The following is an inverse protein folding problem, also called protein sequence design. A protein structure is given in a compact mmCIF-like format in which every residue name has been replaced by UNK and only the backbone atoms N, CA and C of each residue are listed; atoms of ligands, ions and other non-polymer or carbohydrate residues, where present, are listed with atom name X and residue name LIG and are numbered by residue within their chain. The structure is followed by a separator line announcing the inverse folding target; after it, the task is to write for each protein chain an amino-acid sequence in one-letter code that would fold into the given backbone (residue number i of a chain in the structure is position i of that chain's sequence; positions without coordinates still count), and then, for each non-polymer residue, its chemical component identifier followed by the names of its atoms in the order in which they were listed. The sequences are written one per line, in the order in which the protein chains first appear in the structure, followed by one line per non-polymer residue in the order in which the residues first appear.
data_IF_678257153363
#
_entry.id   IF_678257153363
#
_cell.length_a   1.000
_cell.length_b   1.000
_cell.length_c   1.000
_cell.angle_alpha   90.00
_cell.angle_beta   90.00
_cell.angle_gamma   90.00
#
_symmetry.space_group_name_H-M   'P 1'
#
loop_
_entity.id
_entity.type
_entity.pdbx_description
1 polymer ?
#
# COMPACT_ATOMS: atom_id res chain seq x y z
N UNK A 1 10.01 -4.47 23.57
CA UNK A 1 9.01 -3.62 22.93
C UNK A 1 10.27 -3.04 21.56
N UNK A 2 11.27 -2.49 21.33
CA UNK A 2 11.83 -2.35 20.18
C UNK A 2 11.97 -3.95 19.24
N UNK A 3 12.55 -4.89 19.61
CA UNK A 3 12.45 -5.94 18.35
C UNK A 3 11.36 -6.49 18.15
N UNK A 4 10.10 -6.64 18.62
CA UNK A 4 8.52 -6.43 17.44
C UNK A 4 8.51 -5.54 16.48
N UNK A 5 8.63 -4.11 16.91
CA UNK A 5 8.89 -3.06 16.02
C UNK A 5 9.88 -3.14 14.81
N UNK A 6 10.65 -3.67 15.47
CA UNK A 6 11.81 -4.01 14.39
C UNK A 6 11.41 -4.61 13.26
N UNK A 7 10.53 -5.89 13.93
CA UNK A 7 10.44 -6.88 12.90
C UNK A 7 9.22 -6.87 11.98
N UNK A 8 7.95 -6.00 13.05
CA UNK A 8 7.28 -5.68 12.03
C UNK A 8 7.65 -4.57 10.58
N UNK A 9 8.24 -3.84 10.79
CA UNK A 9 8.75 -3.38 9.95
C UNK A 9 9.47 -3.98 8.86
N UNK A 10 10.51 -4.84 9.20
CA UNK A 10 11.22 -5.39 8.68
C UNK A 10 10.15 -6.45 7.38
N UNK A 11 9.00 -6.81 7.65
CA UNK A 11 8.09 -7.41 7.24
C UNK A 11 7.24 -6.65 6.41
N UNK A 12 6.84 -5.34 6.73
CA UNK A 12 6.54 -4.23 5.93
C UNK A 12 7.10 -3.92 4.68
N UNK A 13 8.36 -3.58 4.99
CA UNK A 13 9.29 -3.20 3.73
C UNK A 13 9.63 -4.75 2.80
N UNK A 14 9.32 -5.68 3.26
CA UNK A 14 9.35 -7.22 2.10
C UNK A 14 8.49 -7.25 1.32
N UNK A 15 7.62 -6.88 2.08
CA UNK A 15 6.10 -6.97 1.28
C UNK A 15 5.78 -6.04 0.32
N UNK A 16 6.37 -4.97 0.91
CA UNK A 16 6.03 -3.49 -0.09
C UNK A 16 7.21 -3.64 -1.05
N UNK A 17 8.10 -4.45 -0.94
CA UNK A 17 9.51 -4.16 -2.22
C UNK A 17 9.12 -5.83 -3.04
N UNK A 18 8.23 -7.08 -2.44
CA UNK A 18 7.55 -7.48 -2.96
C UNK A 18 6.48 -7.25 -4.11
N UNK A 19 5.46 -6.44 -3.09
CA UNK A 19 4.46 -5.61 -4.44
C UNK A 19 5.58 -5.28 -5.39
N UNK A 20 6.22 -4.30 -5.75
CA UNK A 20 6.87 -3.72 -6.83
C UNK A 20 7.54 -4.44 -7.74
N UNK A 21 8.25 -6.09 -6.90
CA UNK A 21 8.38 -6.84 -8.13
C UNK A 21 7.53 -7.67 -8.43
N UNK A 22 6.24 -7.55 -7.81
CA UNK A 22 5.34 -8.38 -8.54
C UNK A 22 4.45 -7.51 -9.76
N UNK A 23 4.11 -6.29 -9.53
CA UNK A 23 3.71 -5.10 -10.33
C UNK A 23 4.72 -5.58 -11.76
N UNK A 24 5.69 -5.44 -11.67
CA UNK A 24 6.97 -5.22 -12.64
C UNK A 24 6.31 -7.31 -13.24
N UNK A 25 6.42 -8.08 -12.66
CA UNK A 25 5.72 -9.37 -13.33
C UNK A 25 4.51 -9.56 -13.85
N UNK A 26 3.57 -8.72 -13.27
CA UNK A 26 2.58 -8.49 -13.81
C UNK A 26 1.90 -8.66 -15.05
N UNK A 27 3.24 -7.39 -15.51
CA UNK A 27 2.69 -6.26 -16.33
C UNK A 27 3.54 -7.11 -17.64
N UNK A 28 2.68 -6.99 -19.38
CA UNK A 28 3.25 -7.31 -19.95
C UNK A 28 4.88 -6.76 -20.33
N UNK A 29 5.42 -5.56 -20.25
CA UNK A 29 6.61 -5.05 -20.65
C UNK A 29 7.14 -4.12 -19.44
N UNK A 30 8.00 -3.77 -18.87
CA UNK A 30 8.72 -2.95 -18.56
C UNK A 30 8.27 -1.35 -19.27
N UNK A 31 7.41 -0.66 -18.75
CA UNK A 31 7.04 1.07 -19.38
C UNK A 31 7.06 2.03 -18.93
N UNK A 32 6.60 3.09 -18.62
CA UNK A 32 6.32 4.31 -18.06
C UNK A 32 4.52 3.74 -17.55
N UNK A 33 4.21 3.07 -17.80
CA UNK A 33 2.94 2.41 -16.61
C UNK A 33 3.33 1.43 -15.60
N UNK A 34 4.37 0.95 -16.55
CA UNK A 34 4.75 -0.20 -14.98
C UNK A 34 5.20 0.89 -13.41
N UNK A 35 6.35 2.06 -14.41
CA UNK A 35 6.87 2.92 -13.06
C UNK A 35 5.72 3.74 -12.79
N UNK A 36 4.26 3.99 -13.23
CA UNK A 36 3.72 4.73 -13.26
C UNK A 36 2.44 3.74 -11.82
N UNK A 37 2.71 2.55 -12.00
CA UNK A 37 1.57 1.67 -11.08
C UNK A 37 2.74 1.24 -9.71
N UNK A 38 3.68 1.05 -9.72
CA UNK A 38 4.87 1.19 -8.84
C UNK A 38 4.90 2.27 -8.02
N UNK A 39 4.92 3.97 -8.89
CA UNK A 39 4.55 4.80 -7.69
C UNK A 39 3.93 5.29 -6.38
N UNK A 40 2.56 4.51 -6.11
CA UNK A 40 2.30 4.71 -5.01
C UNK A 40 3.00 3.73 -3.51
N UNK A 41 3.44 2.89 -4.65
CA UNK A 41 4.66 1.53 -2.99
C UNK A 41 5.06 2.34 -2.93
N UNK A 42 5.90 3.01 -3.35
CA UNK A 42 7.26 3.85 -3.57
C UNK A 42 7.22 4.96 -2.40
N UNK A 43 5.79 5.61 -2.61
CA UNK A 43 5.29 7.09 -1.77
C UNK A 43 4.90 6.09 -0.20
N UNK A 44 4.72 4.66 -0.39
CA UNK A 44 4.16 4.27 0.88
C UNK A 44 5.60 4.35 1.73
N UNK A 45 6.46 3.50 0.56
CA UNK A 45 7.65 3.05 1.27
C UNK A 45 8.55 4.26 1.75
N UNK A 46 8.84 5.24 1.40
CA UNK A 46 9.04 6.90 1.71
C UNK A 46 8.79 7.05 2.75
N UNK A 47 7.27 6.98 3.05
CA UNK A 47 6.20 7.44 4.31
C UNK A 47 6.90 6.78 5.19
N UNK A 48 7.08 5.23 5.08
CA UNK A 48 7.55 4.27 6.46
C UNK A 48 8.59 4.62 6.70
N UNK A 49 9.45 4.77 5.81
CA UNK A 49 10.84 5.30 6.00
C UNK A 49 11.31 6.31 7.46
N UNK A 50 10.16 7.24 6.65
CA UNK A 50 10.86 8.87 7.15
C UNK A 50 10.04 9.03 8.60
N UNK A 51 8.85 8.33 8.70
CA UNK A 51 7.80 8.73 9.86
C UNK A 51 8.43 7.57 10.95
N UNK A 52 9.47 6.85 10.72
CA UNK A 52 9.80 6.10 11.85
C UNK A 52 11.16 6.25 12.56
N UNK A 53 11.16 7.44 11.49
CA UNK A 53 12.60 8.03 12.78
C UNK A 53 12.00 9.31 13.85
N UNK A 54 10.72 9.43 13.49
CA UNK A 54 10.05 10.32 14.75
C UNK A 54 10.77 9.76 15.92
N UNK A 55 11.14 10.82 17.01
CA UNK A 55 11.48 10.05 18.24
C UNK A 55 10.02 9.69 18.70
N UNK A 56 9.18 10.54 18.95
CA UNK A 56 7.96 11.15 19.36
C UNK A 56 6.69 10.39 18.83
N UNK A 57 6.43 8.99 17.97
CA UNK A 57 5.54 8.58 17.44
C UNK A 57 4.33 8.02 17.95
N UNK A 58 3.30 8.78 19.08
CA UNK A 58 2.04 7.87 19.28
C UNK A 58 1.52 6.87 18.83
N UNK A 59 0.74 5.99 19.33
CA UNK A 59 0.35 4.43 18.57
C UNK A 59 -0.89 5.02 17.71
N UNK A 60 -1.47 5.98 17.77
CA UNK A 60 -2.81 6.19 16.79
C UNK A 60 -1.96 6.69 15.24
N UNK A 61 -0.33 7.70 15.49
CA UNK A 61 0.19 7.93 14.19
C UNK A 61 0.86 6.69 13.52
N UNK A 62 1.34 5.60 14.65
CA UNK A 62 1.93 4.73 13.92
C UNK A 62 0.38 3.75 13.37
N UNK A 63 -0.41 3.41 13.75
CA UNK A 63 -1.14 2.59 13.20
C UNK A 63 -1.83 3.55 11.67
N UNK A 64 -2.07 4.37 11.96
CA UNK A 64 -2.61 5.35 10.72
C UNK A 64 -1.23 5.29 9.34
N UNK A 65 0.04 5.05 9.83
CA UNK A 65 1.00 4.94 9.01
C UNK A 65 0.74 3.02 8.22
N UNK A 66 0.72 2.38 9.20
CA UNK A 66 0.51 1.25 8.76
C UNK A 66 -0.71 0.86 7.96
N UNK A 67 -1.61 2.02 8.25
CA UNK A 67 -3.01 1.69 7.41
C UNK A 67 -3.14 2.10 6.39
N UNK A 68 -2.26 3.17 6.21
CA UNK A 68 -2.19 4.08 5.20
C UNK A 68 -1.25 2.85 3.90
N UNK A 69 0.00 2.66 4.52
CA UNK A 69 0.74 1.26 3.94
C UNK A 69 0.10 0.43 3.21
N UNK A 70 -0.81 -0.60 4.21
CA UNK A 70 -1.22 -1.45 4.23
C UNK A 70 -2.72 -1.42 2.94
N UNK A 71 -3.30 -0.26 2.90
CA UNK A 71 -4.11 0.04 1.65
C UNK A 71 -4.31 0.29 0.41
N UNK A 72 -2.75 1.10 0.79
CA UNK A 72 -1.81 1.72 -0.50
C UNK A 72 -1.35 0.88 -1.43
N UNK A 73 -0.58 -0.81 -0.50
CA UNK A 73 -0.06 -1.76 -1.26
C UNK A 73 -1.39 -2.42 -2.22
N UNK A 74 -1.95 -3.13 -0.66
CA UNK A 74 -2.93 -3.65 -1.01
C UNK A 74 -3.87 -3.33 -2.31
N UNK A 75 -4.60 -2.11 -2.47
CA UNK A 75 -5.00 -1.80 -3.72
C UNK A 75 -4.27 -2.18 -5.00
N UNK A 76 -3.13 -1.48 -4.97
CA UNK A 76 -2.09 -2.09 -5.98
C UNK A 76 -1.58 -3.62 -6.66
N UNK A 77 -1.97 -4.28 -5.58
CA UNK A 77 -1.62 -5.75 -5.54
C UNK A 77 -2.88 -6.66 -5.88
N UNK A 78 -3.77 -6.23 -5.24
CA UNK A 78 -5.42 -6.57 -5.82
C UNK A 78 -5.73 -5.85 -7.26
N UNK A 79 -5.14 -5.53 -7.12
CA UNK A 79 -5.76 -4.81 -9.43
C UNK A 79 -4.99 -5.39 -10.04
N UNK A 80 -3.48 -5.83 -9.31
CA UNK A 80 -2.85 -6.69 -10.60
C UNK A 80 -3.00 -8.05 -10.60
N UNK A 81 -3.09 -8.69 -9.60
CA UNK A 81 -3.71 -10.04 -9.22
C UNK A 81 -5.58 -10.28 -10.18
N UNK A 82 -6.04 -9.26 -9.80
CA UNK A 82 -7.13 -9.43 -10.59
C UNK A 82 -6.62 -9.14 -12.53
N UNK A 83 -6.32 -8.23 -12.68
CA UNK A 83 -5.46 -8.18 -14.01
C UNK A 83 -5.25 -9.64 -14.69
N UNK A 84 -4.05 -10.24 -13.47
CA UNK A 84 -3.14 -11.57 -14.32
C UNK A 84 -4.09 -13.04 -13.91
N UNK A 85 -5.12 -13.02 -12.96
CA UNK A 85 -6.25 -14.05 -13.05
C UNK A 85 -7.43 -13.72 -14.09
N UNK A 86 -7.27 -12.56 -14.83
CA UNK A 86 -8.75 -12.28 -15.38
C UNK A 86 -9.94 -12.20 -14.60
N UNK A 87 -9.98 -11.75 -13.08
CA UNK A 87 -10.87 -11.27 -12.46
C UNK A 87 -11.89 -10.81 -13.11
N UNK A 88 -13.41 -11.40 -13.53
CA UNK A 88 -14.41 -10.89 -13.88
C UNK A 88 -14.41 -10.46 -15.48
N UNK A 89 -13.21 -11.08 -16.15
CA UNK A 89 -12.75 -10.33 -17.48
C UNK A 89 -11.92 -9.18 -17.08
N UNK A 90 -11.65 -8.65 -16.39
CA UNK A 90 -10.54 -7.45 -16.64
C UNK A 90 -9.90 -7.52 -17.36
N UNK A 91 -8.88 -8.29 -17.95
CA UNK A 91 -7.94 -8.68 -19.07
C UNK A 91 -8.78 -8.35 -20.06
N UNK A 92 -9.50 -9.37 -20.56
CA UNK A 92 -10.31 -9.90 -21.81
C UNK A 92 -11.65 -9.14 -22.28
N UNK A 93 -12.11 -8.84 -21.50
CA UNK A 93 -13.62 -8.49 -21.54
C UNK A 93 -14.04 -6.98 -21.83
N UNK A 94 -12.77 -6.11 -22.22
CA UNK A 94 -13.20 -4.39 -22.39
C UNK A 94 -12.36 -4.36 -23.15
N UNK A 95 -12.13 -3.28 -24.34
CA UNK A 95 -10.80 -2.41 -24.64
C UNK A 95 -10.67 -1.20 -23.81
N UNK A 96 -11.69 -0.90 -22.68
CA UNK A 96 -11.41 0.05 -21.81
C UNK A 96 -10.53 -0.94 -20.51
N UNK A 97 -10.63 -2.23 -20.33
CA UNK A 97 -9.92 -2.50 -19.18
C UNK A 97 -8.49 -2.28 -18.66
N UNK A 98 -7.80 -1.57 -19.85
CA UNK A 98 -6.68 -1.10 -19.11
C UNK A 98 -6.49 0.07 -18.41
N UNK A 99 -7.93 1.18 -19.18
CA UNK A 99 -8.16 2.12 -18.65
C UNK A 99 -7.49 2.33 -16.69
N UNK A 100 -7.93 1.21 -16.21
CA UNK A 100 -7.86 0.83 -14.18
C UNK A 100 -6.61 1.41 -13.97
N UNK A 101 -5.29 0.84 -15.01
CA UNK A 101 -4.16 1.37 -14.79
C UNK A 101 -3.75 2.39 -14.67
N UNK A 102 -4.70 3.79 -15.41
CA UNK A 102 -3.91 4.85 -16.24
C UNK A 102 -4.91 5.96 -14.18
N UNK A 103 -6.12 5.36 -13.87
CA UNK A 103 -6.37 5.84 -12.04
C UNK A 103 -5.68 5.00 -11.49
N UNK A 104 -5.46 3.47 -11.38
CA UNK A 104 -4.93 2.67 -10.59
C UNK A 104 -4.26 3.35 -9.50
N UNK A 105 -2.80 4.40 -9.45
CA UNK A 105 -1.76 4.75 -8.45
C UNK A 105 -3.04 5.90 -7.69
N UNK A 106 -3.68 6.90 -8.17
CA UNK A 106 -4.84 7.66 -7.17
C UNK A 106 -5.15 7.52 -6.69
N UNK A 107 -6.11 5.99 -7.24
CA UNK A 107 -7.10 4.91 -5.87
C UNK A 107 -6.55 4.78 -5.06
N UNK A 108 -5.14 3.98 -5.41
CA UNK A 108 -4.35 3.77 -4.76
C UNK A 108 -3.64 4.23 -3.31
N UNK A 109 -3.44 5.70 -3.53
CA UNK A 109 -3.41 6.86 -2.36
C UNK A 109 -4.58 7.46 -1.78
N UNK A 110 -5.46 7.43 -2.78
CA UNK A 110 -6.20 7.07 -2.04
C UNK A 110 -7.22 6.99 -1.01
N UNK A 111 -7.17 5.71 -1.17
CA UNK A 111 -7.32 4.34 -0.25
C UNK A 111 -6.30 4.18 0.68
N UNK A 112 -4.99 4.67 0.42
CA UNK A 112 -4.27 4.79 1.63
C UNK A 112 -4.17 5.89 3.25
N UNK A 113 -5.16 7.28 2.14
CA UNK A 113 -5.61 8.18 3.08
C UNK A 113 -6.69 7.73 3.91
N UNK A 114 -8.23 6.93 3.37
CA UNK A 114 -8.83 5.77 3.90
C UNK A 114 -8.29 5.42 4.94
N UNK A 115 -7.08 4.25 4.65
CA UNK A 115 -6.45 3.19 5.62
C UNK A 115 -5.61 3.77 6.58
N UNK A 116 -5.40 4.85 6.20
CA UNK A 116 -4.59 5.79 7.66
C UNK A 116 -5.15 6.29 8.61
N UNK A 117 -6.69 7.15 8.05
CA UNK A 117 -7.81 7.32 9.24
C UNK A 117 -8.51 6.50 9.75
N UNK A 118 -8.79 5.54 9.28
CA UNK A 118 -9.28 4.06 9.83
C UNK A 118 -8.20 3.78 10.95
N UNK A 119 -6.98 3.54 10.72
CA UNK A 119 -5.72 3.27 11.45
C UNK A 119 -5.30 4.29 12.70
N UNK A 120 -5.52 5.27 12.32
CA UNK A 120 -5.50 6.38 13.31
C UNK A 120 -6.79 6.32 13.86
N UNK A 121 -7.90 6.02 14.04
CA UNK A 121 -9.17 6.11 14.92
C UNK A 121 -9.26 5.24 16.13
N UNK A 122 -8.59 3.70 15.26
CA UNK A 122 -8.54 3.07 16.10
C UNK A 122 -7.32 2.99 17.05
N UNK A 123 -6.20 3.52 16.82
CA UNK A 123 -5.39 4.37 17.88
C UNK A 123 -5.37 4.95 18.86
N UNK A 124 -6.60 5.64 18.49
CA UNK A 124 -6.86 6.71 19.04
C UNK A 124 -7.88 5.63 20.68
N UNK A 125 -8.32 4.62 19.61
CA UNK A 125 -9.65 4.49 20.76
C UNK A 125 -9.04 3.20 21.61
N UNK A 126 -8.09 2.31 21.11
CA UNK A 126 -6.82 1.58 22.05
C UNK A 126 -5.79 2.47 23.10
N UNK A 127 -5.58 4.03 22.95
CA UNK A 127 -4.81 4.18 23.51
C UNK A 127 -5.57 5.20 24.79
N UNK A 128 -7.10 5.12 24.47
CA UNK A 128 -7.86 5.62 25.21
C UNK A 128 -8.46 4.60 26.60
N UNK A 129 -8.15 2.96 26.10
CA UNK A 129 -8.40 2.06 26.86
C UNK A 129 -7.38 1.84 27.58
N UNK A 130 -6.02 1.93 27.28
CA UNK A 130 -4.53 1.85 28.38
C UNK A 130 -4.32 2.96 29.28
N UNK A 131 -4.91 3.74 29.31
CA UNK A 131 -4.61 4.88 30.24
C UNK A 131 -6.26 4.80 31.60
#
# INVERSE_FOLDING_TARGET
MGVTYSLLRSVTYIILTSAVLFVGYAEPSINIFTTWNILPIVVALIILHYTDRAVDSSLPKQLGIYGFVFFTGGVVVIAHLAWLLDWGKTATGSSTSALIFVTLPILALLSGCIGWFVGWCIGLILNRHAN
#
